data_IF_524088000443
#
_entry.id   IF_524088000443
#
_cell.length_a   1.000
_cell.length_b   1.000
_cell.length_c   1.000
_cell.angle_alpha   90.00
_cell.angle_beta   90.00
_cell.angle_gamma   90.00
#
_symmetry.space_group_name_H-M   'P 1'
#
loop_
_entity.id
_entity.type
_entity.pdbx_description
1 polymer ?
#
# COMPACT_ATOMS: atom_id res chain seq x y z
N UNK A 1 -17.13 -12.65 -10.11
CA UNK A 1 -15.48 -11.68 -11.28
C UNK A 1 -15.45 -10.55 -10.05
N UNK A 2 -14.57 -10.11 -9.88
CA UNK A 2 -14.34 -8.93 -9.62
C UNK A 2 -14.37 -7.84 -10.60
N UNK A 3 -14.80 -6.46 -10.37
CA UNK A 3 -14.41 -5.46 -10.78
C UNK A 3 -12.99 -4.49 -10.54
N UNK A 4 -12.05 -4.31 -11.85
CA UNK A 4 -11.56 -3.34 -11.22
C UNK A 4 -11.88 -2.10 -11.66
N UNK A 5 -11.62 -1.16 -10.37
CA UNK A 5 -12.59 0.05 -10.51
C UNK A 5 -11.95 0.57 -8.88
N UNK A 6 -11.48 1.64 -8.93
CA UNK A 6 -10.92 2.74 -8.17
C UNK A 6 -12.13 3.26 -6.93
N UNK A 7 -13.24 2.92 -7.21
CA UNK A 7 -14.57 3.43 -6.53
C UNK A 7 -14.42 2.36 -5.18
N UNK A 8 -14.16 2.27 -4.47
CA UNK A 8 -14.34 1.76 -2.85
C UNK A 8 -15.15 2.15 -1.85
N UNK A 9 -16.33 2.09 -1.78
CA UNK A 9 -17.26 2.75 -1.01
C UNK A 9 -16.98 2.27 0.66
N UNK A 10 -16.85 2.88 1.54
CA UNK A 10 -17.12 2.41 2.47
C UNK A 10 -15.37 2.05 3.06
N UNK A 11 -14.45 2.20 2.24
CA UNK A 11 -12.96 1.43 2.31
C UNK A 11 -12.18 2.16 3.71
N UNK A 12 -12.52 3.33 4.27
CA UNK A 12 -11.55 3.57 5.50
C UNK A 12 -12.54 2.88 6.70
N UNK A 13 -14.05 2.00 6.65
CA UNK A 13 -14.58 1.47 7.56
C UNK A 13 -14.32 0.27 8.26
N UNK A 14 -13.13 -0.35 7.01
CA UNK A 14 -12.81 -1.84 7.12
C UNK A 14 -11.77 -1.78 7.90
N UNK A 15 -11.27 -3.23 8.39
CA UNK A 15 -9.70 -3.84 8.75
C UNK A 15 -8.89 -3.34 7.99
N UNK A 16 -7.94 -3.39 8.45
CA UNK A 16 -6.64 -3.53 7.12
C UNK A 16 -6.78 -4.35 6.49
N UNK A 17 -6.78 -5.74 6.93
CA UNK A 17 -7.16 -7.32 6.17
C UNK A 17 -8.22 -7.03 5.25
N UNK A 18 -9.10 -6.20 5.33
CA UNK A 18 -10.21 -6.58 4.50
C UNK A 18 -9.99 -5.07 3.29
N UNK A 19 -9.42 -4.01 3.88
CA UNK A 19 -8.69 -3.50 2.53
C UNK A 19 -7.50 -3.75 1.90
N UNK A 20 -6.99 -4.62 2.32
CA UNK A 20 -5.90 -5.79 1.38
C UNK A 20 -6.74 -6.20 0.30
N UNK A 21 -7.50 -7.10 0.57
CA UNK A 21 -8.70 -7.93 0.07
C UNK A 21 -9.43 -6.98 -1.19
N UNK A 22 -9.63 -5.89 -0.80
CA UNK A 22 -10.60 -4.86 -1.57
C UNK A 22 -9.74 -4.36 -2.71
N UNK A 23 -8.13 -4.02 -2.00
CA UNK A 23 -7.50 -3.31 -3.09
C UNK A 23 -7.05 -4.86 -3.85
N UNK A 24 -6.58 -6.22 -3.38
CA UNK A 24 -6.07 -6.78 -4.42
C UNK A 24 -7.60 -7.37 -5.54
N UNK A 25 -8.48 -7.16 -4.99
CA UNK A 25 -9.70 -7.65 -6.03
C UNK A 25 -9.85 -6.01 -7.14
N UNK A 26 -9.45 -4.98 -6.86
CA UNK A 26 -9.53 -3.81 -7.18
C UNK A 26 -8.29 -3.89 -8.47
N UNK A 27 -6.99 -4.28 -8.12
CA UNK A 27 -6.03 -4.17 -8.99
C UNK A 27 -5.30 -5.45 -9.43
N UNK A 28 -6.23 -6.83 -9.22
CA UNK A 28 -5.11 -7.87 -9.65
C UNK A 28 -4.06 -8.68 -8.95
N UNK A 29 -3.71 -7.54 -7.85
CA UNK A 29 -2.28 -7.82 -7.10
C UNK A 29 -2.63 -9.01 -6.33
N UNK A 30 -2.36 -9.73 -6.18
CA UNK A 30 -2.19 -11.14 -4.66
C UNK A 30 -2.27 -10.61 -3.34
N UNK A 31 -3.30 -10.89 -2.33
CA UNK A 31 -2.95 -10.55 -0.94
C UNK A 31 -2.13 -10.81 -0.41
N UNK A 32 -1.24 -12.34 -0.81
CA UNK A 32 0.04 -12.88 -0.24
C UNK A 32 1.26 -11.74 -1.23
N UNK A 33 1.11 -11.18 -1.95
CA UNK A 33 2.25 -10.28 -2.32
C UNK A 33 1.80 -9.15 -1.73
N UNK A 34 1.19 -8.87 -1.50
CA UNK A 34 0.62 -7.01 -0.60
C UNK A 34 1.05 -7.73 0.61
N UNK A 35 1.01 -8.60 1.41
CA UNK A 35 1.70 -9.18 2.59
C UNK A 35 3.18 -9.24 2.84
N UNK A 36 3.75 -10.01 1.82
CA UNK A 36 5.23 -10.25 1.70
C UNK A 36 6.10 -8.39 1.22
N UNK A 37 5.40 -7.94 0.69
CA UNK A 37 5.74 -6.10 0.06
C UNK A 37 5.72 -5.66 1.74
N UNK A 38 4.72 -5.18 2.42
CA UNK A 38 4.42 -4.13 3.01
C UNK A 38 5.23 -4.46 4.49
N UNK A 39 4.56 -6.15 5.11
CA UNK A 39 5.12 -6.65 6.01
C UNK A 39 6.18 -6.79 6.67
N UNK A 40 6.76 -5.87 7.64
CA UNK A 40 7.77 -5.42 7.89
C UNK A 40 8.62 -3.91 7.39
N UNK A 41 7.64 -3.54 6.47
CA UNK A 41 8.36 -2.66 6.07
C UNK A 41 8.83 -2.32 4.70
N UNK A 42 8.54 -3.77 4.51
CA UNK A 42 9.64 -3.86 2.67
C UNK A 42 10.76 -3.40 2.71
N UNK A 43 11.16 -3.29 3.43
CA UNK A 43 13.38 -3.10 3.66
C UNK A 43 13.81 -3.34 4.46
N UNK A 44 14.73 -4.56 4.69
CA UNK A 44 15.17 -5.29 6.05
C UNK A 44 16.61 -4.41 5.93
N UNK A 45 16.90 -4.45 6.84
CA UNK A 45 18.38 -3.61 7.78
C UNK A 45 19.53 -4.14 6.80
N UNK A 46 19.60 -5.23 6.25
CA UNK A 46 21.04 -5.33 4.98
C UNK A 46 20.90 -5.02 3.47
N UNK A 47 19.67 -4.91 3.34
CA UNK A 47 19.30 -3.85 2.24
C UNK A 47 19.84 -2.16 2.36
N UNK A 48 19.06 -1.29 3.68
CA UNK A 48 19.26 -0.05 3.73
C UNK A 48 20.72 0.20 4.49
N UNK A 49 21.26 -1.61 4.42
CA UNK A 49 23.25 -0.68 5.02
C UNK A 49 23.91 -0.38 3.71
N UNK A 50 23.23 -0.82 2.19
CA UNK A 50 23.75 -0.59 1.00
C UNK A 50 23.11 0.53 0.60
N UNK A 51 22.61 1.47 1.36
CA UNK A 51 22.00 2.72 0.89
C UNK A 51 22.21 3.95 1.64
N UNK A 52 22.68 3.68 2.79
CA UNK A 52 22.70 4.71 3.74
C UNK A 52 24.09 4.45 4.44
N UNK A 53 25.00 4.86 5.25
CA UNK A 53 25.71 5.20 6.25
C UNK A 53 25.28 4.36 7.67
N UNK A 54 26.09 3.67 8.29
CA UNK A 54 25.38 3.87 9.78
C UNK A 54 24.21 2.79 9.77
N UNK A 55 23.60 2.19 9.37
CA UNK A 55 22.44 1.60 9.41
C UNK A 55 22.44 0.92 11.05
N UNK A 56 21.70 1.10 11.53
CA UNK A 56 21.05 0.04 12.69
C UNK A 56 19.96 -0.56 12.89
N UNK A 57 19.14 0.20 11.90
CA UNK A 57 17.53 -0.56 11.25
C UNK A 57 16.67 0.27 10.28
N UNK A 58 15.65 0.09 10.51
CA UNK A 58 14.59 0.70 9.28
C UNK A 58 13.46 1.31 10.10
N UNK A 59 12.81 2.31 9.80
CA UNK A 59 12.33 3.84 10.35
C UNK A 59 10.72 3.19 9.52
N UNK A 60 9.58 2.73 9.56
CA UNK A 60 8.48 2.22 9.13
C UNK A 60 7.23 3.81 9.13
N UNK A 61 6.97 3.63 7.85
CA UNK A 61 6.14 4.47 7.02
C UNK A 61 4.60 4.45 6.94
N UNK A 62 3.25 4.86 7.09
CA UNK A 62 2.42 4.05 7.04
C UNK A 62 2.18 4.08 5.61
N UNK A 63 1.70 3.33 5.06
CA UNK A 63 1.52 3.05 3.53
C UNK A 63 -0.16 2.63 2.90
N UNK A 64 -0.82 4.17 2.58
CA UNK A 64 -2.08 3.47 2.16
C UNK A 64 -2.24 3.88 0.44
N UNK A 65 -3.24 3.98 0.07
CA UNK A 65 -3.77 3.62 -1.08
C UNK A 65 -4.85 5.02 -1.57
N UNK A 66 -4.48 5.80 -2.44
CA UNK A 66 -5.90 6.89 -2.90
C UNK A 66 -6.25 6.28 -3.72
N UNK A 67 -7.97 6.34 -3.52
CA UNK A 67 -8.83 5.54 -4.75
C UNK A 67 -9.77 7.05 -5.35
N UNK A 68 -10.19 6.57 -6.44
CA UNK A 68 -11.32 7.49 -7.33
C UNK A 68 -10.44 8.71 -8.20
N UNK A 69 -9.04 7.61 -8.51
CA UNK A 69 -8.24 8.46 -9.32
C UNK A 69 -8.55 8.42 -10.91
N UNK A 70 -8.35 8.80 -11.71
CA UNK A 70 -8.83 8.59 -12.89
C UNK A 70 -8.41 9.29 -14.00
N UNK A 71 -7.34 9.05 -15.07
CA UNK A 71 -5.71 8.98 -15.69
C UNK A 71 -6.21 8.53 -16.90
N UNK A 72 -6.48 9.26 -18.27
CA UNK A 72 -6.93 9.25 -19.87
C UNK A 72 -7.59 8.46 -19.65
N UNK A 73 -9.19 8.47 -18.79
CA UNK A 73 -10.10 7.30 -18.69
C UNK A 73 -9.71 6.64 -18.39
N UNK A 74 -9.18 6.07 -17.41
CA UNK A 74 -8.82 5.07 -16.71
C UNK A 74 -8.72 4.82 -15.01
N UNK A 75 -9.61 4.33 -14.64
CA UNK A 75 -9.46 4.01 -13.23
C UNK A 75 -7.90 3.51 -12.12
N UNK A 76 -7.42 4.32 -11.45
CA UNK A 76 -6.22 3.82 -11.10
C UNK A 76 -6.41 3.72 -9.34
N UNK A 77 -6.08 3.13 -8.45
CA UNK A 77 -4.83 2.72 -7.17
C UNK A 77 -4.23 3.24 -7.29
N UNK A 78 -3.89 4.52 -6.45
CA UNK A 78 -2.46 4.95 -6.35
C UNK A 78 -1.53 4.37 -5.00
N UNK A 79 -0.73 4.31 -4.53
CA UNK A 79 -0.15 4.02 -3.41
C UNK A 79 0.38 5.45 -3.23
N UNK A 80 0.44 5.42 -1.68
CA UNK A 80 0.91 6.86 -1.21
C UNK A 80 1.61 6.21 0.15
N UNK A 81 2.94 6.84 0.53
CA UNK A 81 3.45 6.71 1.64
C UNK A 81 3.08 8.29 2.12
N UNK A 82 3.19 8.38 3.81
CA UNK A 82 2.64 9.36 4.65
C UNK A 82 3.61 9.47 5.67
N UNK A 83 4.83 10.66 5.33
CA UNK A 83 6.16 10.28 5.83
C UNK A 83 5.65 11.62 7.97
N UNK A 84 4.37 12.07 7.94
CA UNK A 84 3.75 12.95 8.99
C UNK A 84 2.57 12.10 9.25
N UNK A 85 2.68 12.24 10.62
CA UNK A 85 1.28 11.84 11.29
C UNK A 85 0.24 12.64 10.76
N UNK A 86 -0.88 12.03 10.52
CA UNK A 86 -2.30 12.55 10.48
C UNK A 86 -2.90 12.98 11.43
N UNK A 87 -3.22 14.36 11.28
CA UNK A 87 -4.03 15.24 12.29
C UNK A 87 -5.37 15.26 12.05
#
# INVERSE_FOLDING_TARGET
MSKRTSQLPGFYKVTVAERRTLVSEATGVETLAIARSLDGGGLDAETADKFVENVIGTYGLPYGVTLNVRVNGHDHVVPMVVEEPSV
#
